data_IF_043240014335
#
_entry.id   IF_043240014335
#
_cell.length_a   1.000
_cell.length_b   1.000
_cell.length_c   1.000
_cell.angle_alpha   90.00
_cell.angle_beta   90.00
_cell.angle_gamma   90.00
#
_symmetry.space_group_name_H-M   'P 1'
#
loop_
_entity.id
_entity.type
_entity.pdbx_description
1 polymer ?
#
# COMPACT_ATOMS: atom_id res chain seq x y z
N UNK A 1 20.66 16.16 -0.43
CA UNK A 1 19.63 16.88 -1.20
C UNK A 1 18.07 15.62 -1.02
N UNK A 2 17.03 15.76 -0.75
CA UNK A 2 16.28 14.38 -0.77
C UNK A 2 15.92 14.53 -2.55
N UNK A 3 15.68 13.24 -2.93
CA UNK A 3 15.19 13.07 -4.55
C UNK A 3 13.60 13.26 -4.34
N UNK A 4 12.60 13.87 -4.99
CA UNK A 4 11.20 13.97 -5.32
C UNK A 4 10.80 13.42 -6.34
N UNK A 5 9.59 12.39 -6.60
CA UNK A 5 9.12 11.60 -7.69
C UNK A 5 8.15 13.10 -7.95
N UNK A 6 8.08 13.40 -9.46
CA UNK A 6 6.65 14.18 -9.43
C UNK A 6 6.18 13.20 -11.01
N UNK A 7 4.53 13.92 -10.78
CA UNK A 7 3.61 13.49 -12.14
C UNK A 7 3.19 14.57 -12.64
N UNK A 8 3.32 15.14 -13.49
CA UNK A 8 3.02 16.76 -14.13
C UNK A 8 1.91 15.94 -15.69
N UNK A 9 1.33 17.04 -16.24
CA UNK A 9 1.33 17.73 -17.39
C UNK A 9 1.98 18.32 -18.44
N UNK A 10 2.21 18.40 -19.36
CA UNK A 10 2.63 19.42 -20.15
C UNK A 10 1.61 20.00 -20.63
N UNK A 11 2.45 21.11 -21.53
CA UNK A 11 1.08 21.96 -22.57
C UNK A 11 0.60 21.20 -23.41
N UNK A 12 1.42 20.00 -24.06
CA UNK A 12 0.12 19.16 -24.99
C UNK A 12 -0.80 18.30 -24.48
N UNK A 13 -0.77 18.24 -22.99
CA UNK A 13 -1.18 16.96 -22.02
C UNK A 13 -0.84 15.83 -22.39
N UNK A 14 0.85 15.89 -22.55
CA UNK A 14 0.98 14.58 -22.11
C UNK A 14 1.59 14.25 -20.78
N UNK A 15 1.36 13.49 -20.10
CA UNK A 15 1.73 12.95 -18.58
C UNK A 15 3.28 12.87 -18.80
N UNK A 16 3.75 13.11 -17.97
CA UNK A 16 5.19 13.22 -17.75
C UNK A 16 5.71 13.04 -16.16
N UNK A 17 6.23 11.84 -15.96
CA UNK A 17 6.65 10.77 -14.56
C UNK A 17 8.11 11.01 -14.58
N UNK A 18 8.63 11.56 -13.90
CA UNK A 18 10.25 11.48 -13.63
C UNK A 18 10.79 12.02 -12.16
N UNK A 19 12.12 11.58 -11.71
CA UNK A 19 12.71 11.85 -10.15
C UNK A 19 13.77 13.30 -10.61
N UNK A 20 12.92 13.81 -9.67
CA UNK A 20 13.88 15.08 -9.85
C UNK A 20 14.73 15.62 -8.07
N UNK A 21 15.41 15.87 -8.05
CA UNK A 21 16.94 16.83 -6.78
C UNK A 21 15.86 17.56 -7.05
N UNK A 22 15.38 18.01 -5.17
CA UNK A 22 14.97 19.75 -4.47
C UNK A 22 15.27 19.66 -3.77
N UNK A 23 15.57 21.27 -2.69
CA UNK A 23 15.85 21.32 -1.57
C UNK A 23 14.40 21.07 -0.56
N UNK A 24 12.77 21.39 -1.47
CA UNK A 24 11.79 21.16 -0.73
C UNK A 24 10.48 21.05 -1.74
N UNK A 25 9.25 20.63 -1.71
CA UNK A 25 8.53 20.69 -2.47
C UNK A 25 8.16 21.91 -3.51
N UNK A 26 8.60 23.28 -2.69
CA UNK A 26 8.06 24.76 -3.40
C UNK A 26 8.95 24.86 -4.81
N UNK A 27 10.53 24.12 -4.34
CA UNK A 27 11.35 24.48 -4.96
C UNK A 27 11.40 23.66 -6.17
N UNK A 28 10.68 22.44 -5.80
CA UNK A 28 10.28 21.20 -6.89
C UNK A 28 9.28 22.12 -7.71
N UNK A 29 8.59 22.50 -7.49
CA UNK A 29 7.13 23.07 -8.27
C UNK A 29 7.48 24.21 -9.09
N UNK A 30 8.40 25.27 -8.83
CA UNK A 30 8.91 26.01 -9.42
C UNK A 30 9.70 25.96 -10.34
N UNK A 31 10.69 24.32 -10.36
CA UNK A 31 11.66 23.76 -11.44
C UNK A 31 10.28 22.91 -12.62
N UNK A 32 9.34 22.29 -11.96
CA UNK A 32 8.56 22.32 -13.33
C UNK A 32 7.77 22.69 -13.86
N UNK A 33 7.18 24.04 -13.04
CA UNK A 33 6.49 24.90 -13.68
C UNK A 33 7.15 25.82 -14.87
N UNK A 34 8.49 25.87 -14.55
CA UNK A 34 9.74 26.53 -15.38
C UNK A 34 9.79 25.66 -16.44
N UNK A 35 9.89 24.12 -16.40
CA UNK A 35 9.88 23.36 -17.55
C UNK A 35 8.66 23.16 -18.26
N UNK A 36 7.16 24.21 -17.87
CA UNK A 36 5.88 23.95 -18.78
C UNK A 36 5.50 22.79 -18.20
N UNK A 37 5.67 22.18 -17.29
CA UNK A 37 5.35 20.88 -16.52
C UNK A 37 3.84 21.05 -15.20
N UNK A 38 3.03 21.51 -15.39
CA UNK A 38 1.83 20.81 -14.53
C UNK A 38 1.76 20.17 -13.43
N UNK A 39 2.12 20.19 -12.18
CA UNK A 39 2.37 19.35 -11.26
C UNK A 39 1.32 18.88 -10.92
N UNK A 40 0.82 17.61 -10.96
CA UNK A 40 -0.70 16.91 -10.67
C UNK A 40 -0.14 16.41 -9.38
N UNK A 41 1.02 15.41 -8.96
CA UNK A 41 1.46 14.80 -8.04
C UNK A 41 2.85 14.96 -7.85
N UNK A 42 3.29 15.54 -6.77
CA UNK A 42 4.60 15.43 -6.04
C UNK A 42 5.06 14.78 -5.05
N UNK A 43 5.78 13.78 -4.86
CA UNK A 43 5.96 12.68 -3.77
C UNK A 43 7.43 12.97 -3.27
N UNK A 44 8.36 12.90 -2.07
CA UNK A 44 9.49 12.99 -1.45
C UNK A 44 9.50 11.55 -1.21
N UNK A 45 10.84 11.32 -2.38
CA UNK A 45 11.61 10.01 -2.54
C UNK A 45 12.79 10.21 -1.15
N UNK A 46 11.96 9.62 0.29
CA UNK A 46 12.59 9.68 1.48
C UNK A 46 12.10 10.02 2.81
N UNK A 47 10.65 10.36 2.48
CA UNK A 47 9.80 10.19 3.61
C UNK A 47 9.03 8.90 3.57
N UNK A 48 9.88 8.04 3.29
CA UNK A 48 8.79 6.49 3.40
C UNK A 48 8.90 6.51 4.70
N UNK A 49 8.69 6.60 5.52
CA UNK A 49 7.30 6.42 6.75
C UNK A 49 6.47 5.57 5.70
N UNK A 50 6.62 4.28 6.39
CA UNK A 50 5.74 3.30 5.27
C UNK A 50 4.34 3.26 5.33
N UNK A 51 4.00 4.32 5.04
CA UNK A 51 2.58 4.41 4.50
C UNK A 51 2.00 3.79 3.08
N UNK A 52 2.04 2.81 2.85
CA UNK A 52 2.00 2.19 1.47
C UNK A 52 0.90 2.73 1.00
N UNK A 53 -0.22 3.31 0.02
CA UNK A 53 -1.01 3.77 -0.69
C UNK A 53 -2.05 2.74 -0.37
N UNK A 54 -3.04 3.01 0.50
CA UNK A 54 -3.91 1.88 0.40
C UNK A 54 -5.25 2.75 -0.43
N UNK A 55 -5.26 2.12 -1.73
CA UNK A 55 -5.44 2.18 -2.87
C UNK A 55 -5.05 1.94 -4.10
N UNK A 56 -5.65 1.12 -4.89
CA UNK A 56 -5.66 0.90 -5.70
C UNK A 56 -5.88 -0.12 -6.74
N UNK A 57 -4.96 -1.56 -5.80
CA UNK A 57 -5.79 -2.90 -5.93
C UNK A 57 -7.02 -3.21 -5.44
N UNK A 58 -8.13 -3.52 -6.33
CA UNK A 58 -9.13 -4.26 -5.93
C UNK A 58 -8.48 -5.60 -5.20
N UNK A 59 -9.23 -6.42 -4.50
CA UNK A 59 -9.08 -8.07 -4.03
C UNK A 59 -9.80 -8.90 -4.70
N UNK A 60 -9.75 -9.35 -5.46
CA UNK A 60 -10.98 -10.57 -6.25
C UNK A 60 -11.40 -11.19 -4.96
N UNK A 61 -12.89 -11.35 -4.60
CA UNK A 61 -13.43 -12.17 -4.01
C UNK A 61 -13.31 -13.54 -3.91
N UNK A 62 -12.93 -13.82 -4.93
CA UNK A 62 -12.31 -15.37 -4.72
C UNK A 62 -11.29 -15.61 -3.78
N UNK A 63 -10.18 -14.34 -4.13
CA UNK A 63 -8.99 -14.78 -3.09
C UNK A 63 -9.05 -14.08 -1.54
N UNK A 64 -10.09 -13.78 -1.47
CA UNK A 64 -10.56 -13.04 0.20
C UNK A 64 -11.43 -14.87 0.65
N UNK A 65 -12.27 -15.34 0.00
CA UNK A 65 -12.70 -16.17 0.18
C UNK A 65 -11.52 -17.70 0.35
N UNK A 66 -10.66 -17.96 -0.37
CA UNK A 66 -9.55 -19.12 -0.80
C UNK A 66 -8.78 -18.64 0.90
N UNK A 67 -8.57 -17.53 1.09
CA UNK A 67 -7.46 -17.04 2.43
C UNK A 67 -8.25 -17.64 3.49
N UNK A 68 -9.53 -17.02 3.58
CA UNK A 68 -10.60 -17.42 5.21
C UNK A 68 -10.64 -18.85 4.80
N UNK A 69 -10.72 -19.91 3.69
CA UNK A 69 -10.64 -21.00 4.07
C UNK A 69 -9.41 -21.89 3.99
N UNK A 70 -8.10 -20.96 3.83
CA UNK A 70 -6.78 -21.41 4.13
C UNK A 70 -6.85 -21.69 5.67
N UNK A 71 -7.48 -20.33 5.75
CA UNK A 71 -6.90 -20.00 7.42
C UNK A 71 -7.42 -20.61 8.13
N UNK A 72 -9.19 -20.51 8.11
CA UNK A 72 -9.97 -21.55 8.64
C UNK A 72 -9.08 -23.24 9.43
N UNK A 73 -8.59 -23.84 8.44
CA UNK A 73 -8.23 -24.84 8.24
C UNK A 73 -6.76 -24.79 9.49
N UNK A 74 -6.14 -23.77 9.04
CA UNK A 74 -4.71 -23.47 9.76
C UNK A 74 -4.85 -23.65 11.57
N UNK A 75 -5.93 -22.98 11.75
CA UNK A 75 -6.27 -22.14 12.94
C UNK A 75 -7.03 -23.55 13.85
N UNK A 76 -7.84 -24.42 12.90
CA UNK A 76 -8.44 -25.48 13.25
C UNK A 76 -7.64 -26.64 13.56
N UNK A 77 -6.08 -26.40 12.50
CA UNK A 77 -4.96 -27.80 13.20
C UNK A 77 -4.51 -26.87 14.27
N UNK A 78 -4.59 -25.65 15.16
CA UNK A 78 -3.72 -25.48 15.93
C UNK A 78 -2.57 -24.17 15.81
N UNK A 79 -2.83 -24.16 14.59
CA UNK A 79 -1.51 -23.26 14.09
C UNK A 79 -1.80 -22.22 15.06
N UNK A 80 -0.54 -21.60 15.61
CA UNK A 80 -0.81 -19.56 15.76
C UNK A 80 -1.38 -18.38 14.42
N UNK A 81 -1.88 -17.93 15.16
CA UNK A 81 -2.68 -17.13 14.31
C UNK A 81 -1.63 -16.06 14.08
N UNK A 82 -0.43 -15.41 14.20
CA UNK A 82 0.49 -14.69 13.51
C UNK A 82 1.19 -15.45 12.89
N UNK A 83 1.50 -17.12 12.82
CA UNK A 83 1.94 -17.62 11.85
C UNK A 83 1.15 -17.82 10.49
N UNK A 84 -0.43 -18.12 10.79
CA UNK A 84 -0.90 -18.98 9.61
C UNK A 84 -0.92 -17.24 8.71
N UNK A 85 -1.36 -16.07 9.37
CA UNK A 85 -1.18 -14.89 8.52
C UNK A 85 0.17 -14.60 7.28
N UNK A 86 1.14 -14.96 8.60
CA UNK A 86 2.67 -14.94 7.90
C UNK A 86 2.81 -15.85 6.51
N UNK A 87 2.31 -17.24 7.03
CA UNK A 87 2.41 -18.14 5.80
C UNK A 87 1.22 -17.90 4.66
N UNK A 88 0.10 -16.98 4.91
CA UNK A 88 -1.17 -17.40 3.87
C UNK A 88 -0.15 -15.48 2.79
N UNK A 89 0.36 -15.13 3.77
CA UNK A 89 0.51 -13.53 2.95
C UNK A 89 1.59 -13.58 2.30
N UNK A 90 2.62 -14.82 2.42
CA UNK A 90 3.67 -15.48 1.59
C UNK A 90 3.22 -16.25 0.44
N UNK A 91 2.30 -16.61 0.80
CA UNK A 91 1.75 -17.56 -0.87
C UNK A 91 0.98 -17.03 -1.34
N UNK A 92 0.63 -15.32 -0.91
CA UNK A 92 -0.77 -14.87 -2.18
C UNK A 92 0.21 -14.24 -3.21
N UNK A 93 -0.66 -14.16 -4.49
CA UNK A 93 -0.12 -13.50 -5.45
C UNK A 93 -0.47 -12.15 -5.42
N UNK A 94 -1.51 -11.92 -4.93
CA UNK A 94 -2.01 -10.34 -5.05
C UNK A 94 -1.19 -9.34 -4.08
N UNK A 95 -0.17 -8.74 -4.55
CA UNK A 95 0.77 -8.37 -4.07
C UNK A 95 -0.17 -6.76 -3.26
N UNK A 96 -1.38 -6.35 -3.11
CA UNK A 96 -2.00 -5.58 -2.66
C UNK A 96 -2.92 -6.06 -1.44
N UNK A 97 -3.30 -7.39 -1.27
CA UNK A 97 -4.01 -8.25 -0.09
C UNK A 97 -2.67 -8.99 1.01
N UNK A 98 -1.18 -9.54 0.24
CA UNK A 98 0.01 -9.50 0.58
C UNK A 98 0.22 -8.70 2.04
N UNK A 99 -0.18 -7.38 1.18
CA UNK A 99 0.65 -6.22 1.90
C UNK A 99 -0.72 -5.81 3.00
N UNK A 100 -1.95 -6.18 2.76
CA UNK A 100 -2.92 -6.03 3.54
C UNK A 100 -2.32 -7.05 5.30
N UNK A 101 -2.25 -8.11 5.02
CA UNK A 101 -2.34 -9.48 5.59
C UNK A 101 -0.98 -9.39 6.43
N UNK A 102 0.19 -8.91 5.36
CA UNK A 102 1.52 -7.62 6.46
C UNK A 102 0.75 -7.10 7.27
N UNK A 103 0.52 -6.12 7.12
CA UNK A 103 0.13 -5.10 8.60
C UNK A 103 -1.11 -5.49 8.87
N UNK A 104 -1.86 -6.28 9.03
CA UNK A 104 -2.65 -7.14 10.30
C UNK A 104 -1.73 -7.38 10.69
N UNK A 105 -0.91 -8.65 10.12
CA UNK A 105 0.04 -9.49 11.07
C UNK A 105 0.63 -8.76 12.16
N UNK A 106 1.29 -7.93 11.34
CA UNK A 106 2.39 -6.66 12.56
C UNK A 106 1.02 -6.20 13.88
N UNK A 107 0.20 -5.83 13.41
CA UNK A 107 -0.84 -5.13 14.76
C UNK A 107 -1.53 -5.86 15.58
N UNK A 108 -1.56 -7.10 14.99
CA UNK A 108 -1.74 -8.61 16.01
C UNK A 108 -0.38 -8.91 16.55
N UNK A 109 0.55 -8.65 16.31
CA UNK A 109 2.07 -9.24 16.98
C UNK A 109 1.92 -7.72 17.98
N UNK A 110 1.80 -6.65 17.69
CA UNK A 110 2.03 -5.52 18.18
C UNK A 110 0.44 -5.70 19.92
N UNK A 111 -0.13 -6.78 19.69
CA UNK A 111 -1.38 -6.87 20.52
C UNK A 111 -2.67 -6.52 20.43
N UNK A 112 -2.94 -6.05 19.33
CA UNK A 112 -4.51 -5.43 18.79
C UNK A 112 -5.31 -6.87 18.20
N UNK A 113 -6.47 -7.00 18.77
CA UNK A 113 -7.19 -8.24 18.13
C UNK A 113 -7.43 -8.02 16.79
N UNK A 114 -7.49 -9.15 16.23
CA UNK A 114 -7.61 -9.78 14.17
C UNK A 114 -8.56 -8.64 14.25
N UNK A 115 -10.08 -8.61 14.47
CA UNK A 115 -10.92 -8.18 14.32
C UNK A 115 -10.56 -6.50 14.21
N UNK A 116 -9.79 -6.06 14.93
CA UNK A 116 -9.43 -4.29 14.74
C UNK A 116 -8.58 -3.88 14.13
N UNK A 117 -7.55 -5.24 13.64
CA UNK A 117 -6.27 -5.37 12.50
C UNK A 117 -6.90 -5.33 11.20
N UNK A 118 -8.50 -6.27 11.03
CA UNK A 118 -9.19 -6.16 9.49
C UNK A 118 -9.79 -4.57 9.39
N UNK A 119 -10.40 -4.22 10.58
CA UNK A 119 -11.23 -2.71 10.41
C UNK A 119 -10.08 -1.91 9.67
N UNK A 120 -9.19 -1.98 10.08
CA UNK A 120 -7.62 -1.08 9.44
C UNK A 120 -7.79 -0.99 8.14
N UNK A 121 -8.94 -2.15 7.14
CA UNK A 121 -8.26 -2.17 5.84
C UNK A 121 -9.99 -2.45 5.16
N UNK A 122 -10.80 -1.24 5.30
CA UNK A 122 -12.63 -1.27 4.86
C UNK A 122 -12.26 -1.69 3.44
N UNK A 123 -11.72 -1.35 2.86
CA UNK A 123 -11.10 -1.72 1.16
C UNK A 123 -11.44 -2.93 0.85
N UNK A 124 -11.06 -4.02 1.67
CA UNK A 124 -10.87 -5.21 1.29
C UNK A 124 -11.96 -6.46 2.22
N UNK A 125 -12.19 -5.93 3.36
CA UNK A 125 -12.88 -6.42 4.28
C UNK A 125 -14.25 -5.68 4.42
N UNK A 126 -14.11 -5.38 3.70
CA UNK A 126 -15.90 -4.71 3.57
C UNK A 126 -16.71 -5.59 4.45
N UNK A 127 -17.85 -4.31 5.44
CA UNK A 127 -18.21 -5.18 6.42
C UNK A 127 -18.62 -6.69 6.58
N UNK A 128 -17.54 -7.31 6.82
CA UNK A 128 -17.42 -9.25 7.62
C UNK A 128 -17.66 -8.97 9.26
#
# INVERSE_FOLDING_TARGET
MPVFTFTGKTAAGEKVSGDRVAENKQVLQAQLRRERITPSAIKEKGKEIALPTIGSGKVPTKDIAIFFRQFSVMIDAGLPLVQCLEILAANQENMTFQKCLTGVRTTVEGGATLANAMRAYPKIFDDL
#
